data_IF_782793485381
#
_entry.id   IF_782793485381
#
_cell.length_a   1.000
_cell.length_b   1.000
_cell.length_c   1.000
_cell.angle_alpha   90.00
_cell.angle_beta   90.00
_cell.angle_gamma   90.00
#
_symmetry.space_group_name_H-M   'P 1'
#
loop_
_entity.id
_entity.type
_entity.pdbx_description
1 polymer ?
#
# COMPACT_ATOMS: atom_id res chain seq x y z
N UNK A 1 6.74 -14.14 -15.13
CA UNK A 1 6.26 -12.50 -14.82
C UNK A 1 5.44 -12.09 -12.91
N UNK A 2 4.15 -12.56 -14.05
CA UNK A 2 2.94 -12.97 -13.15
C UNK A 2 2.87 -12.60 -11.90
N UNK A 3 3.78 -13.90 -11.67
CA UNK A 3 4.06 -14.32 -10.21
C UNK A 3 5.27 -13.41 -9.43
N UNK A 4 6.47 -13.12 -10.10
CA UNK A 4 7.58 -12.20 -9.48
C UNK A 4 7.03 -11.33 -9.35
N UNK A 5 5.91 -10.13 -9.88
CA UNK A 5 5.67 -9.49 -10.15
C UNK A 5 4.83 -8.95 -8.67
N UNK A 6 4.04 -10.00 -8.46
CA UNK A 6 2.74 -10.53 -7.12
C UNK A 6 3.61 -10.51 -5.85
N UNK A 7 4.64 -11.00 -5.89
CA UNK A 7 5.65 -11.55 -4.89
C UNK A 7 6.37 -10.49 -4.41
N UNK A 8 7.14 -9.18 -5.17
CA UNK A 8 7.01 -7.93 -4.88
C UNK A 8 6.28 -7.58 -4.03
N UNK A 9 4.94 -6.82 -5.04
CA UNK A 9 4.18 -6.68 -4.61
C UNK A 9 3.29 -6.72 -2.82
N UNK A 10 3.47 -7.90 -2.69
CA UNK A 10 3.06 -8.37 -0.82
C UNK A 10 4.01 -8.16 -0.20
N UNK A 11 5.32 -8.32 -0.50
CA UNK A 11 6.37 -7.97 0.18
C UNK A 11 6.46 -6.59 0.53
N UNK A 12 6.59 -5.72 -0.52
CA UNK A 12 6.41 -4.49 -0.05
C UNK A 12 5.19 -3.72 0.30
N UNK A 13 3.93 -4.11 0.48
CA UNK A 13 2.78 -3.97 0.84
C UNK A 13 2.68 -4.27 2.07
N UNK A 14 3.49 -5.32 2.59
CA UNK A 14 3.67 -6.06 3.92
C UNK A 14 4.50 -5.15 4.59
N UNK A 15 5.81 -4.86 4.51
CA UNK A 15 6.61 -4.02 4.72
C UNK A 15 5.88 -2.69 4.91
N UNK A 16 5.38 -2.10 4.05
CA UNK A 16 4.61 -0.70 4.08
C UNK A 16 4.06 -0.61 5.39
N UNK A 17 3.13 -1.34 5.45
CA UNK A 17 2.14 -1.82 6.70
C UNK A 17 2.81 -2.11 7.84
N UNK A 18 3.58 -2.64 8.00
CA UNK A 18 4.26 -3.15 9.41
C UNK A 18 4.94 -1.82 9.88
N UNK A 19 5.83 -1.31 8.84
CA UNK A 19 6.82 -0.33 9.31
C UNK A 19 5.45 1.05 9.75
N UNK A 20 4.46 1.17 9.12
CA UNK A 20 3.67 2.26 9.27
C UNK A 20 2.66 1.93 10.83
N UNK A 21 2.47 0.76 10.99
CA UNK A 21 2.07 0.09 12.45
C UNK A 21 2.98 0.54 13.70
N UNK A 22 4.07 -0.01 13.47
CA UNK A 22 5.40 0.38 13.94
C UNK A 22 6.12 1.66 14.48
N UNK A 23 5.21 2.45 13.05
CA UNK A 23 5.86 4.39 13.29
C UNK A 23 4.09 4.78 14.59
N UNK A 24 3.38 4.40 14.12
CA UNK A 24 2.03 4.71 15.31
C UNK A 24 2.41 4.28 16.37
N UNK A 25 2.36 3.18 16.41
CA UNK A 25 2.03 2.10 17.79
C UNK A 25 3.74 2.27 18.56
N UNK A 26 4.64 2.41 18.32
CA UNK A 26 5.92 2.60 19.44
C UNK A 26 6.84 3.98 18.83
N UNK A 27 5.91 5.03 18.81
CA UNK A 27 6.90 5.88 18.47
C UNK A 27 8.13 6.30 19.53
N UNK A 28 8.07 6.27 20.70
CA UNK A 28 9.16 6.16 22.12
C UNK A 28 10.42 5.31 21.72
N UNK A 29 10.23 4.32 20.89
CA UNK A 29 11.04 3.20 21.18
C UNK A 29 11.81 3.68 19.28
N UNK A 30 11.48 3.77 18.44
CA UNK A 30 11.72 4.17 17.48
C UNK A 30 13.11 5.52 17.31
N UNK A 31 11.99 6.42 18.09
CA UNK A 31 12.85 7.32 18.27
C UNK A 31 14.32 7.31 19.34
N UNK A 32 15.12 5.77 19.69
CA UNK A 32 16.04 5.11 20.20
C UNK A 32 16.63 4.90 19.06
N UNK A 33 16.46 5.19 17.89
CA UNK A 33 17.41 4.10 17.01
C UNK A 33 17.70 5.66 15.96
N UNK A 34 18.91 5.79 15.76
CA UNK A 34 19.46 7.47 15.14
C UNK A 34 19.36 7.55 13.78
N UNK A 35 18.85 6.02 12.91
CA UNK A 35 18.71 6.29 11.64
C UNK A 35 17.02 6.86 11.30
N UNK A 36 15.82 5.79 12.34
CA UNK A 36 14.71 6.59 12.39
C UNK A 36 14.16 7.47 13.06
N UNK A 37 14.78 8.01 13.86
CA UNK A 37 14.42 9.37 14.71
C UNK A 37 14.10 10.55 13.70
N UNK A 38 14.91 10.69 12.60
CA UNK A 38 15.26 12.01 12.14
C UNK A 38 14.34 11.64 10.20
N UNK A 39 14.60 10.47 10.19
CA UNK A 39 14.29 9.80 8.85
C UNK A 39 13.26 8.72 8.69
N UNK A 40 12.52 8.73 9.69
CA UNK A 40 10.96 7.44 9.84
C UNK A 40 9.89 7.95 9.13
N UNK A 41 9.66 9.51 8.53
CA UNK A 41 8.82 9.71 7.27
C UNK A 41 9.13 9.62 6.40
N UNK A 42 10.31 10.02 5.82
CA UNK A 42 11.48 9.80 4.43
C UNK A 42 11.43 8.67 4.25
N UNK A 43 11.63 7.06 5.24
CA UNK A 43 11.87 5.83 5.21
C UNK A 43 10.48 5.12 4.77
N UNK A 44 9.29 5.73 5.61
CA UNK A 44 7.87 5.64 5.14
C UNK A 44 7.28 5.83 3.49
N UNK A 45 7.70 7.25 3.29
CA UNK A 45 7.58 7.57 1.92
C UNK A 45 8.45 6.61 1.06
N UNK A 46 9.74 6.59 0.90
CA UNK A 46 10.11 5.34 0.08
C UNK A 46 9.35 4.45 -0.34
N UNK A 47 9.12 3.33 1.17
CA UNK A 47 8.46 2.55 0.96
C UNK A 47 6.80 2.01 0.35
N UNK A 48 6.02 3.17 0.89
CA UNK A 48 5.04 4.14 0.31
C UNK A 48 5.04 3.84 -1.07
N UNK A 49 5.80 4.54 -1.74
CA UNK A 49 6.15 4.57 -2.75
C UNK A 49 6.35 2.90 -4.01
N UNK A 50 7.04 2.82 -3.19
CA UNK A 50 7.61 1.04 -3.97
C UNK A 50 6.33 0.22 -3.88
N UNK A 51 5.88 0.13 -2.45
CA UNK A 51 4.41 -0.22 -2.48
C UNK A 51 3.48 0.07 -3.83
N UNK A 52 3.42 1.49 -3.45
CA UNK A 52 1.84 1.89 -4.79
C UNK A 52 2.52 1.11 -6.18
N UNK A 53 3.82 1.29 -6.48
CA UNK A 53 4.31 1.20 -7.58
C UNK A 53 3.95 -0.22 -7.66
N UNK A 54 4.59 -1.05 -7.32
CA UNK A 54 4.89 -2.53 -6.92
C UNK A 54 3.22 -3.14 -7.34
N UNK A 55 2.13 -2.54 -6.60
CA UNK A 55 1.07 -2.84 -6.54
C UNK A 55 0.36 -2.47 -7.71
N UNK A 56 0.36 -1.48 -8.25
CA UNK A 56 -0.18 -0.78 -9.48
C UNK A 56 0.36 -1.67 -10.70
N UNK A 57 1.51 -2.45 -10.23
CA UNK A 57 2.60 -2.60 -11.42
C UNK A 57 1.82 -4.39 -11.46
N UNK A 58 1.55 -4.90 -10.08
CA UNK A 58 0.37 -6.20 -10.29
C UNK A 58 -0.85 -6.05 -11.11
N UNK A 59 -1.62 -5.33 -10.40
CA UNK A 59 -2.81 -4.95 -10.77
C UNK A 59 -2.83 -4.82 -12.42
N UNK A 60 -1.87 -4.19 -13.43
CA UNK A 60 -1.96 -3.95 -14.83
C UNK A 60 -1.92 -5.42 -15.41
N UNK A 61 -1.28 -5.71 -14.11
CA UNK A 61 -1.44 -7.64 -15.01
C UNK A 61 -2.63 -8.47 -15.16
N UNK A 62 -3.50 -7.74 -14.19
CA UNK A 62 -4.84 -8.48 -14.46
C UNK A 62 -5.91 -7.61 -14.89
N UNK A 63 -7.14 -8.44 -15.09
CA UNK A 63 -8.08 -7.72 -16.22
C UNK A 63 -9.10 -7.25 -15.28
N UNK A 64 -9.23 -6.24 -14.36
CA UNK A 64 -9.67 -5.70 -13.62
C UNK A 64 -10.73 -5.18 -13.42
N UNK A 65 -12.06 -4.99 -13.18
CA UNK A 65 -12.82 -3.20 -13.44
C UNK A 65 -11.78 -2.33 -13.25
N UNK A 66 -12.14 -0.79 -13.98
CA UNK A 66 -11.39 0.19 -14.25
C UNK A 66 -11.58 1.47 -12.85
N UNK A 67 -12.41 0.38 -12.16
CA UNK A 67 -12.47 1.74 -10.41
C UNK A 67 -11.95 0.81 -9.66
N UNK A 68 -11.35 -0.16 -9.91
CA UNK A 68 -10.68 -0.66 -8.80
C UNK A 68 -9.24 -0.11 -9.17
N UNK A 69 -9.09 0.11 -10.21
CA UNK A 69 -7.58 0.80 -10.08
C UNK A 69 -7.62 2.01 -10.06
N UNK A 70 -8.56 3.20 -10.46
CA UNK A 70 -9.00 3.94 -9.61
C UNK A 70 -8.65 4.16 -8.33
N UNK A 71 -9.40 3.70 -8.18
CA UNK A 71 -9.81 3.17 -5.89
C UNK A 71 -8.47 3.67 -6.06
N UNK A 72 -7.59 2.26 -6.46
CA UNK A 72 -6.30 1.93 -5.63
C UNK A 72 -5.04 3.19 -5.85
N UNK A 73 -5.36 3.98 -7.20
CA UNK A 73 -4.49 5.01 -7.48
C UNK A 73 -4.60 6.28 -6.32
N UNK A 74 -6.61 6.41 -6.33
CA UNK A 74 -6.28 7.78 -5.46
C UNK A 74 -5.89 7.62 -4.07
N UNK A 75 -6.54 6.17 -3.59
CA UNK A 75 -5.98 5.48 -1.84
C UNK A 75 -4.37 5.76 -2.04
N UNK A 76 -3.81 5.17 -2.75
CA UNK A 76 -2.37 5.24 -3.05
C UNK A 76 -1.53 6.38 -2.66
N UNK A 77 -2.35 7.57 -3.50
CA UNK A 77 -1.59 8.68 -3.07
C UNK A 77 -1.50 8.98 -1.57
N UNK A 78 -1.90 8.67 -0.61
CA UNK A 78 -1.63 8.90 0.61
C UNK A 78 -0.26 8.73 0.99
N UNK A 79 0.23 7.27 0.48
CA UNK A 79 1.54 7.07 0.59
C UNK A 79 2.70 8.38 -0.08
N UNK A 80 2.64 9.17 -1.25
CA UNK A 80 3.40 9.82 -1.23
C UNK A 80 3.16 11.25 -0.53
N UNK A 81 2.44 11.43 0.61
CA UNK A 81 2.06 12.33 1.76
C UNK A 81 2.50 11.98 3.05
N UNK A 82 3.38 11.56 3.54
CA UNK A 82 3.99 11.09 4.64
C UNK A 82 2.85 11.63 6.15
N UNK A 83 3.09 12.59 6.30
CA UNK A 83 2.07 13.39 6.99
C UNK A 83 0.57 13.47 7.27
N UNK A 84 0.11 13.02 5.57
CA UNK A 84 -1.34 12.50 5.22
C UNK A 84 -1.87 11.51 6.23
N UNK A 85 -1.34 10.18 6.24
CA UNK A 85 -0.78 9.09 6.65
C UNK A 85 -1.81 9.17 8.13
N UNK A 86 -0.89 10.22 9.19
CA UNK A 86 -1.82 10.17 10.43
C UNK A 86 -2.72 11.65 10.52
N UNK A 87 -3.58 11.72 9.96
CA UNK A 87 -4.47 12.93 9.77
C UNK A 87 -6.01 11.79 9.76
N UNK A 88 -7.37 12.40 10.45
CA UNK A 88 -8.46 12.17 10.14
C UNK A 88 -8.86 11.83 8.35
N UNK A 89 -8.56 12.57 8.02
CA UNK A 89 -8.59 12.08 6.47
C UNK A 89 -7.78 10.71 5.36
N UNK A 90 -6.44 11.00 6.10
CA UNK A 90 -5.82 10.06 5.67
C UNK A 90 -6.15 8.22 6.49
N UNK A 91 -5.98 8.19 7.39
CA UNK A 91 -6.55 6.97 7.63
C UNK A 91 -7.67 6.49 7.15
N UNK A 92 -8.59 6.56 6.97
CA UNK A 92 -9.58 6.37 6.05
C UNK A 92 -8.94 5.85 4.81
N UNK A 93 -8.47 6.25 4.17
CA UNK A 93 -8.00 6.14 3.13
C UNK A 93 -7.15 5.14 3.07
N UNK A 94 -6.18 5.12 3.96
CA UNK A 94 -5.10 3.92 4.12
C UNK A 94 -6.04 2.78 4.30
N UNK A 95 -6.99 2.48 5.71
CA UNK A 95 -7.70 1.36 5.57
C UNK A 95 -8.67 1.00 4.06
N UNK A 96 -8.57 1.96 2.96
CA UNK A 96 -9.65 1.26 2.27
C UNK A 96 -8.44 0.50 1.01
N UNK A 97 -7.12 1.65 1.20
CA UNK A 97 -6.11 0.97 0.57
C UNK A 97 -5.96 -0.38 1.05
N UNK A 98 -5.54 -0.86 2.34
CA UNK A 98 -5.13 -2.30 2.99
C UNK A 98 -6.35 -3.12 2.38
N UNK A 99 -7.49 -2.80 2.22
CA UNK A 99 -8.74 -3.62 2.14
C UNK A 99 -8.55 -3.93 0.60
N UNK A 100 -8.66 -3.29 0.02
CA UNK A 100 -8.80 -3.32 -1.27
C UNK A 100 -7.22 -4.23 -2.02
N UNK A 101 -5.98 -3.83 -1.28
CA UNK A 101 -5.49 -4.80 -1.67
C UNK A 101 -5.07 -5.87 -1.35
N UNK A 102 -5.74 -5.95 0.06
CA UNK A 102 -5.50 -7.61 0.52
C UNK A 102 -6.75 -8.45 -0.46
N UNK A 103 -7.97 -7.98 -0.30
CA UNK A 103 -8.83 -8.82 -1.26
C UNK A 103 -8.07 -8.91 -3.01
N UNK A 104 -7.70 -8.00 -3.67
CA UNK A 104 -6.50 -8.12 -4.65
C UNK A 104 -5.31 -9.26 -4.76
N UNK A 105 -4.78 -9.93 -3.31
CA UNK A 105 -3.86 -10.92 -2.98
C UNK A 105 -4.74 -12.02 -3.11
N UNK A 106 -5.74 -12.03 -1.88
CA UNK A 106 -5.96 -13.30 -1.38
C UNK A 106 -7.48 -13.65 -2.86
N UNK A 107 -8.02 -13.17 -2.99
CA UNK A 107 -9.11 -13.14 -4.24
C UNK A 107 -9.22 -12.28 -5.51
N UNK A 108 -8.35 -11.85 -6.51
CA UNK A 108 -8.50 -10.98 -7.33
C UNK A 108 -9.72 -11.45 -8.06
N UNK A 109 -10.43 -12.64 -7.98
CA UNK A 109 -11.40 -12.88 -9.08
C UNK A 109 -12.81 -12.15 -8.84
N UNK A 110 -12.55 -11.63 -7.20
CA UNK A 110 -14.28 -10.99 -6.70
C UNK A 110 -14.09 -9.04 -7.68
N UNK A 111 -12.89 -9.19 -8.05
CA UNK A 111 -12.79 -7.92 -8.80
C UNK A 111 -12.20 -7.74 -10.06
N UNK A 112 -12.28 -8.73 -10.65
CA UNK A 112 -12.28 -9.38 -12.24
C UNK A 112 -13.34 -8.81 -13.24
N UNK A 113 -13.22 -8.52 -14.19
CA UNK A 113 -14.70 -8.50 -15.15
C UNK A 113 -15.08 -9.60 -15.25
N UNK A 114 -16.67 -10.01 -15.13
CA UNK A 114 -16.74 -11.26 -15.72
C UNK A 114 -16.84 -11.35 -16.96
N UNK A 115 -16.16 -12.54 -17.70
CA UNK A 115 -16.08 -12.31 -19.28
C UNK A 115 -17.58 -13.14 -19.55
N UNK A 116 -18.66 -12.33 -19.52
CA UNK A 116 -19.26 -13.10 -20.45
C UNK A 116 -18.86 -13.16 -22.35
N UNK A 117 -18.90 -14.44 -22.09
CA UNK A 117 -18.68 -15.09 -22.94
C UNK A 117 -20.27 -15.53 -23.86
#
# INVERSE_FOLDING_TARGET
>A
MKSFIKFISIITFSLAYLLFIVIMMFPSAIDKFPLMKDNKYIILFIIGIINVVALISYLSSLKLKSWVFTAILLTGTVWLFPPLNFTYIGIPFQITYLIVGLIIFINPKMLMKKIII
#
